data_IF_589959295243
#
_entry.id   IF_589959295243
#
_cell.length_a   1.000
_cell.length_b   1.000
_cell.length_c   1.000
_cell.angle_alpha   90.00
_cell.angle_beta   90.00
_cell.angle_gamma   90.00
#
_symmetry.space_group_name_H-M   'P 1'
#
loop_
_entity.id
_entity.type
_entity.pdbx_description
1 polymer ?
#
# COMPACT_ATOMS: atom_id res chain seq x y z
N UNK A 1 16.77 14.14 -5.75
CA UNK A 1 16.07 14.83 -6.46
C UNK A 1 15.59 15.74 -6.15
N UNK A 2 15.78 17.41 -6.80
CA UNK A 2 15.39 18.35 -6.13
C UNK A 2 14.21 19.25 -7.44
N UNK A 3 13.43 19.71 -6.87
CA UNK A 3 12.40 19.86 -8.07
C UNK A 3 10.91 20.09 -7.86
N UNK A 4 10.74 18.57 -7.54
CA UNK A 4 8.97 18.25 -7.33
C UNK A 4 8.60 19.13 -6.11
N UNK A 5 7.03 19.24 -6.68
CA UNK A 5 6.35 19.75 -5.21
C UNK A 5 6.17 18.95 -4.23
N UNK A 6 5.79 19.04 -2.66
CA UNK A 6 5.10 17.95 -1.90
C UNK A 6 3.69 17.50 -2.50
N UNK A 7 2.97 17.86 -3.04
CA UNK A 7 1.34 17.51 -3.39
C UNK A 7 1.83 16.85 -4.88
N UNK A 8 2.72 17.39 -5.47
CA UNK A 8 3.02 16.35 -6.69
C UNK A 8 3.31 14.84 -6.03
N UNK A 9 4.56 14.88 -5.00
CA UNK A 9 4.73 13.65 -4.37
C UNK A 9 4.05 12.70 -4.26
N UNK A 10 2.64 13.55 -3.12
CA UNK A 10 1.82 12.80 -2.55
C UNK A 10 0.98 12.33 -3.63
N UNK A 11 0.61 12.91 -4.99
CA UNK A 11 -0.09 12.31 -6.28
C UNK A 11 0.29 11.22 -6.98
N UNK A 12 1.47 10.97 -7.11
CA UNK A 12 2.34 10.36 -7.31
C UNK A 12 2.45 8.99 -6.29
N UNK A 13 2.80 8.95 -5.52
CA UNK A 13 2.63 8.15 -3.34
C UNK A 13 0.81 7.57 -4.36
N UNK A 14 -0.13 8.13 -4.21
CA UNK A 14 -1.95 7.46 -4.43
C UNK A 14 -1.82 7.13 -5.51
N UNK A 15 -1.29 7.71 -6.49
CA UNK A 15 -1.45 7.46 -8.01
C UNK A 15 -0.66 5.88 -8.60
N UNK A 16 0.43 5.93 -8.69
CA UNK A 16 1.29 5.03 -8.80
C UNK A 16 2.01 3.96 -7.78
N UNK A 17 2.13 4.41 -6.68
CA UNK A 17 2.71 3.24 -5.64
C UNK A 17 1.93 2.84 -5.15
N UNK A 18 0.90 3.28 -4.47
CA UNK A 18 -0.40 2.77 -3.88
C UNK A 18 -0.59 1.42 -5.02
N UNK A 19 -1.34 1.63 -6.28
CA UNK A 19 -1.72 0.70 -7.22
C UNK A 19 -0.72 -0.42 -7.65
N UNK A 20 0.48 -0.03 -7.62
CA UNK A 20 1.45 -1.30 -8.05
C UNK A 20 2.09 -1.93 -6.94
N UNK A 21 1.78 -1.10 -5.90
CA UNK A 21 1.34 -2.46 -4.20
C UNK A 21 0.45 -3.06 -4.24
N UNK A 22 -0.56 -2.83 -4.66
CA UNK A 22 -1.87 -3.78 -4.70
C UNK A 22 -1.62 -4.78 -5.61
N UNK A 23 -1.57 -4.20 -7.00
CA UNK A 23 -0.53 -5.29 -7.62
C UNK A 23 -0.14 -6.28 -7.52
N UNK A 24 0.82 -5.95 -6.69
CA UNK A 24 1.84 -6.50 -6.47
C UNK A 24 1.29 -7.80 -5.43
N UNK A 25 0.35 -7.02 -4.62
CA UNK A 25 -0.19 -7.96 -3.14
C UNK A 25 -1.05 -9.32 -3.53
N UNK A 26 -1.76 -9.16 -4.50
CA UNK A 26 -2.59 -10.38 -4.93
C UNK A 26 -2.21 -11.24 -5.32
N UNK A 27 -1.10 -11.69 -5.40
CA UNK A 27 0.05 -12.87 -5.64
C UNK A 27 0.42 -12.93 -4.75
N UNK A 28 0.24 -12.40 -3.38
CA UNK A 28 1.38 -12.89 -2.02
C UNK A 28 0.53 -13.50 -1.07
N UNK A 29 1.25 -14.54 -0.77
CA UNK A 29 0.47 -15.37 0.32
C UNK A 29 0.86 -14.10 1.40
N UNK A 30 0.32 -14.06 2.73
CA UNK A 30 -0.02 -13.09 3.74
C UNK A 30 1.48 -13.94 4.62
N UNK A 31 2.08 -13.22 4.14
CA UNK A 31 3.63 -13.79 4.90
C UNK A 31 4.07 -12.60 5.36
N UNK A 32 5.03 -12.38 7.11
CA UNK A 32 5.09 -11.25 7.56
C UNK A 32 6.14 -10.33 7.02
N UNK A 33 6.84 -11.71 5.73
CA UNK A 33 8.68 -10.65 5.19
C UNK A 33 7.43 -9.69 4.02
N UNK A 34 6.35 -10.22 3.53
CA UNK A 34 6.03 -9.25 2.29
C UNK A 34 5.31 -7.71 2.78
N UNK A 35 4.81 -8.30 4.70
CA UNK A 35 4.33 -6.76 4.75
C UNK A 35 5.34 -5.71 5.50
N UNK A 36 6.55 -6.32 5.81
CA UNK A 36 7.72 -5.72 5.97
C UNK A 36 8.18 -5.02 4.49
N UNK A 37 8.36 -5.98 3.71
CA UNK A 37 8.93 -4.97 2.04
C UNK A 37 7.80 -4.01 1.89
N UNK A 38 6.23 -3.97 1.73
CA UNK A 38 5.39 -3.01 1.91
C UNK A 38 6.10 -1.74 2.44
N UNK A 39 6.34 -2.16 4.02
CA UNK A 39 6.44 -1.20 4.54
C UNK A 39 7.88 -0.40 4.46
N UNK A 40 8.73 -1.25 3.94
CA UNK A 40 10.45 -0.70 3.70
C UNK A 40 9.91 0.14 2.59
N UNK A 41 9.29 -0.13 1.39
CA UNK A 41 9.01 0.52 0.31
C UNK A 41 8.50 1.91 0.63
N UNK A 42 7.42 1.91 1.58
CA UNK A 42 6.16 3.03 1.80
C UNK A 42 7.20 3.82 2.96
N UNK A 43 8.02 3.70 3.69
CA UNK A 43 8.96 3.90 4.32
C UNK A 43 10.01 5.09 3.41
N UNK A 44 10.29 4.62 2.76
CA UNK A 44 11.41 4.96 1.77
C UNK A 44 10.62 5.96 1.07
N UNK A 45 9.70 6.21 0.39
CA UNK A 45 8.79 7.00 -0.23
C UNK A 45 8.57 8.25 0.65
N UNK A 46 7.48 7.95 2.09
CA UNK A 46 7.26 8.45 2.54
C UNK A 46 8.41 9.49 3.33
N UNK A 47 9.86 9.11 3.37
CA UNK A 47 11.13 9.97 3.40
C UNK A 47 11.26 11.10 3.28
N UNK A 48 11.08 10.33 1.11
CA UNK A 48 11.76 11.38 0.53
C UNK A 48 10.42 12.35 -0.17
N UNK A 49 9.32 11.83 0.22
CA UNK A 49 8.30 13.43 0.05
C UNK A 49 8.15 14.10 1.18
N UNK A 50 9.18 13.73 2.53
CA UNK A 50 9.19 14.69 3.42
C UNK A 50 10.44 15.36 3.73
N UNK A 51 11.39 14.88 3.07
CA UNK A 51 12.90 15.27 2.33
C UNK A 51 13.39 15.05 4.46
N UNK A 52 13.06 13.86 4.57
CA UNK A 52 13.97 12.94 5.72
C UNK A 52 15.04 12.58 4.97
N UNK A 53 16.27 12.33 5.75
CA UNK A 53 17.24 11.59 5.63
C UNK A 53 17.51 10.95 6.29
N UNK A 54 18.46 9.89 6.20
CA UNK A 54 19.03 9.01 7.29
C UNK A 54 19.79 10.05 8.27
N UNK A 55 20.35 10.46 8.11
CA UNK A 55 20.81 11.58 9.19
C UNK A 55 20.03 12.56 10.47
N UNK A 56 19.00 12.56 9.73
CA UNK A 56 17.79 13.13 10.65
C UNK A 56 17.04 12.19 11.83
N UNK A 57 17.76 11.33 11.48
CA UNK A 57 17.79 10.09 13.08
C UNK A 57 16.13 9.72 13.75
N UNK A 58 14.95 10.16 12.72
CA UNK A 58 13.62 10.51 12.75
C UNK A 58 12.76 9.24 12.79
N UNK A 59 12.11 8.73 13.91
CA UNK A 59 11.16 7.78 13.84
C UNK A 59 10.56 7.42 12.91
N UNK A 60 10.15 6.41 12.26
CA UNK A 60 8.91 6.12 11.54
C UNK A 60 7.90 6.22 11.49
N UNK A 61 7.18 6.80 13.03
CA UNK A 61 5.81 7.50 13.50
C UNK A 61 6.14 8.63 12.74
N UNK A 62 7.08 9.65 13.49
CA UNK A 62 6.91 10.99 13.00
C UNK A 62 7.14 11.19 11.32
N UNK A 63 7.69 9.97 10.60
CA UNK A 63 7.58 10.92 9.43
C UNK A 63 6.54 10.09 9.07
N UNK A 64 5.96 9.15 9.64
CA UNK A 64 4.33 9.31 9.22
C UNK A 64 2.90 10.24 9.23
N UNK A 65 3.42 10.73 10.95
CA UNK A 65 2.73 12.13 10.80
C UNK A 65 3.00 13.05 10.18
N UNK A 66 4.13 13.49 9.77
CA UNK A 66 5.02 14.35 8.76
C UNK A 66 4.30 14.43 7.46
N UNK A 67 3.74 12.80 6.84
CA UNK A 67 3.02 12.58 5.57
C UNK A 67 1.54 13.08 6.06
N UNK A 68 0.87 14.14 4.85
CA UNK A 68 -0.34 14.56 4.65
C UNK A 68 -0.83 13.30 4.29
N UNK A 69 -0.41 12.09 4.32
CA UNK A 69 -1.17 10.57 3.64
C UNK A 69 -2.27 10.24 5.26
N UNK A 70 -3.40 10.42 5.14
CA UNK A 70 -5.10 9.88 6.04
C UNK A 70 -5.06 8.49 6.49
N UNK A 71 -4.38 7.71 5.59
CA UNK A 71 -3.81 6.48 5.47
C UNK A 71 -2.79 5.59 5.13
N UNK A 72 -2.19 5.05 6.26
CA UNK A 72 -1.30 4.18 6.26
C UNK A 72 -1.36 3.25 4.49
N UNK A 73 -0.26 2.75 3.71
CA UNK A 73 -0.18 1.99 2.38
C UNK A 73 -0.50 0.20 2.95
N UNK A 74 -0.15 0.17 3.99
CA UNK A 74 0.09 -1.70 4.76
C UNK A 74 -1.74 -1.93 4.89
N UNK A 75 -2.61 -1.32 5.55
CA UNK A 75 -4.25 -1.36 5.81
C UNK A 75 -4.63 -1.44 4.19
N UNK A 76 -4.24 -0.64 3.06
CA UNK A 76 -4.95 -0.52 2.01
C UNK A 76 -4.33 -1.91 0.94
N UNK A 77 -3.47 -2.03 0.96
CA UNK A 77 -3.05 -3.48 0.59
C UNK A 77 -3.96 -4.81 1.06
N UNK A 78 -3.59 -4.41 2.40
CA UNK A 78 -4.62 -5.76 3.15
C UNK A 78 -6.22 -5.82 2.53
N UNK A 79 -6.85 -4.56 2.52
CA UNK A 79 -8.37 -4.46 2.42
C UNK A 79 -8.29 -4.96 0.47
N UNK A 80 -7.71 -4.99 0.06
CA UNK A 80 -7.57 -5.18 -1.55
C UNK A 80 -7.21 -6.54 -1.92
N UNK A 81 -6.23 -7.07 -0.85
CA UNK A 81 -6.68 -8.65 -0.79
C UNK A 81 -7.41 -9.52 -0.59
N UNK A 82 -7.93 -8.92 0.71
CA UNK A 82 -9.50 -9.26 1.34
C UNK A 82 -10.32 -9.63 0.16
N UNK A 83 -10.40 -8.17 -0.54
CA UNK A 83 -11.56 -7.62 -1.84
C UNK A 83 -11.18 -8.98 -2.90
N UNK A 84 -10.23 -8.95 -3.10
CA UNK A 84 -9.71 -10.39 -4.90
C UNK A 84 -9.47 -11.60 -3.89
N UNK A 85 -9.38 -12.07 -2.61
CA UNK A 85 -9.95 -13.20 -2.31
C UNK A 85 -11.74 -13.33 -2.34
N UNK A 86 -12.30 -12.50 -1.42
CA UNK A 86 -13.72 -12.32 -1.82
C UNK A 86 -14.11 -12.65 -2.75
N UNK A 87 -13.77 -12.00 -3.87
CA UNK A 87 -14.01 -12.05 -5.37
C UNK A 87 -13.43 -13.13 -5.88
N UNK A 88 -12.93 -13.94 -5.85
CA UNK A 88 -11.92 -15.70 -5.79
C UNK A 88 -12.92 -16.72 -5.47
N UNK A 89 -13.35 -16.28 -4.27
CA UNK A 89 -14.58 -17.00 -3.59
C UNK A 89 -15.78 -17.13 -4.06
N UNK A 90 -15.77 -16.12 -5.19
CA UNK A 90 -17.35 -15.70 -5.38
C UNK A 90 -17.51 -15.70 -6.69
N UNK A 91 -17.55 -16.97 -7.20
CA UNK A 91 -18.48 -18.04 -7.85
C UNK A 91 -18.64 -19.24 -7.89
N UNK A 92 -19.20 -19.79 -6.89
CA UNK A 92 -19.58 -21.42 -6.58
C UNK A 92 -20.71 -21.37 -5.97
N UNK A 93 -21.73 -20.30 -5.06
CA UNK A 93 -22.50 -20.43 -4.41
C UNK A 93 -23.93 -20.23 -5.29
N UNK A 94 -24.01 -19.73 -6.39
CA UNK A 94 -24.73 -19.11 -7.54
C UNK A 94 -24.84 -20.38 -8.94
N UNK A 95 -24.60 -21.49 -8.62
CA UNK A 95 -25.15 -21.93 -10.02
C UNK A 95 -25.40 -23.55 -9.42
N UNK A 96 -25.76 -23.59 -8.26
CA UNK A 96 -26.40 -25.25 -8.09
C UNK A 96 -27.91 -25.35 -7.95
N UNK A 97 -28.78 -24.19 -8.34
CA UNK A 97 -29.94 -24.33 -8.44
C UNK A 97 -30.80 -23.82 -9.19
N UNK A 98 -30.32 -24.38 -10.64
CA UNK A 98 -31.61 -24.81 -11.90
C UNK A 98 -30.68 -26.24 -12.46
N UNK A 99 -31.47 -27.23 -11.49
CA UNK A 99 -32.19 -28.45 -11.81
C UNK A 99 -32.57 -29.01 -11.22
N UNK A 100 -33.75 -28.98 -11.01
CA UNK A 100 -34.52 -30.22 -10.55
C UNK A 100 -35.88 -30.11 -10.55
#
# INVERSE_FOLDING_TARGET
MKGVSRQARLADHNGALIPMLMYGSERWVRQKKNENRVNAVEMRSLRDMCGVSRKDICRDSDVRERSDLKEDVGPRVERSMLRWFDHLEMPNESKLTTNL
#
